data_IF_019216571519
#
_entry.id   IF_019216571519
#
_cell.length_a   1.000
_cell.length_b   1.000
_cell.length_c   1.000
_cell.angle_alpha   90.00
_cell.angle_beta   90.00
_cell.angle_gamma   90.00
#
_symmetry.space_group_name_H-M   'P 1'
#
loop_
_entity.id
_entity.type
_entity.pdbx_description
1 polymer ?
#
# COMPACT_ATOMS: atom_id res chain seq x y z
N UNK A 1 26.36 -16.24 -22.09
CA UNK A 1 25.41 -15.96 -22.77
C UNK A 1 24.81 -18.01 -23.42
N UNK A 2 24.10 -18.34 -22.00
CA UNK A 2 23.92 -19.72 -22.06
C UNK A 2 22.47 -19.76 -21.41
N UNK A 3 22.32 -18.93 -20.73
CA UNK A 3 21.36 -18.97 -19.66
C UNK A 3 19.77 -18.99 -20.36
N UNK A 4 19.99 -17.73 -21.19
CA UNK A 4 18.56 -17.01 -22.05
C UNK A 4 17.80 -18.28 -23.44
N UNK A 5 18.82 -19.29 -23.42
CA UNK A 5 18.02 -20.48 -24.31
C UNK A 5 17.82 -21.77 -23.73
N UNK A 6 17.92 -21.70 -22.21
CA UNK A 6 17.48 -22.86 -21.26
C UNK A 6 15.68 -22.72 -21.02
N UNK A 7 15.61 -21.15 -20.69
CA UNK A 7 14.37 -20.89 -20.88
C UNK A 7 13.19 -20.80 -21.71
N UNK A 8 13.77 -20.68 -23.03
CA UNK A 8 12.50 -20.42 -23.67
C UNK A 8 12.26 -22.65 -24.31
N UNK A 9 13.07 -23.26 -24.13
CA UNK A 9 13.05 -24.78 -24.34
C UNK A 9 12.45 -25.59 -23.16
N UNK A 10 12.26 -24.95 -22.16
CA UNK A 10 11.03 -25.52 -21.01
C UNK A 10 10.01 -25.09 -21.08
N UNK A 11 9.42 -23.52 -21.64
CA UNK A 11 8.42 -23.06 -22.24
C UNK A 11 7.32 -24.11 -23.17
N UNK A 12 8.38 -23.87 -24.18
CA UNK A 12 8.00 -24.53 -25.53
C UNK A 12 7.59 -26.07 -24.99
N UNK A 13 7.94 -27.05 -24.36
CA UNK A 13 7.68 -28.44 -23.73
C UNK A 13 6.77 -28.85 -23.26
N UNK A 14 6.50 -27.66 -22.23
CA UNK A 14 5.15 -27.65 -21.49
C UNK A 14 3.59 -26.88 -22.53
N UNK A 15 4.19 -26.54 -23.63
CA UNK A 15 2.95 -26.16 -24.57
C UNK A 15 2.53 -27.37 -25.20
N UNK A 16 3.92 -28.05 -25.64
CA UNK A 16 3.31 -29.18 -26.56
C UNK A 16 2.83 -30.66 -25.90
N UNK A 17 2.79 -30.68 -24.18
CA UNK A 17 2.13 -31.71 -23.89
C UNK A 17 0.87 -31.73 -23.37
N UNK A 18 0.43 -29.97 -23.93
CA UNK A 18 -1.44 -29.67 -23.37
C UNK A 18 -1.50 -29.86 -25.01
N UNK A 19 -1.11 -30.01 -25.93
CA UNK A 19 -1.79 -30.41 -27.37
C UNK A 19 -1.90 -32.07 -27.87
N UNK A 20 -1.51 -32.67 -26.80
CA UNK A 20 -1.72 -34.18 -27.02
C UNK A 20 -3.07 -35.17 -26.55
N UNK A 21 -4.06 -34.82 -25.64
CA UNK A 21 -4.94 -35.52 -24.56
C UNK A 21 -6.43 -34.73 -25.65
N UNK A 22 -6.68 -35.56 -26.72
CA UNK A 22 -7.75 -35.28 -27.37
C UNK A 22 -8.11 -35.87 -28.61
N UNK A 23 -8.36 -37.23 -29.08
CA UNK A 23 -8.96 -37.73 -29.91
C UNK A 23 -9.28 -39.02 -29.55
N UNK A 24 -10.58 -38.85 -28.53
CA UNK A 24 -11.34 -39.76 -28.25
C UNK A 24 -12.65 -39.71 -29.08
N UNK A 25 -13.13 -40.43 -29.81
CA UNK A 25 -14.62 -40.31 -30.74
C UNK A 25 -15.30 -41.47 -29.60
N UNK A 26 -16.04 -40.52 -29.19
CA UNK A 26 -17.11 -41.44 -28.56
C UNK A 26 -18.42 -41.21 -29.34
N UNK A 27 -19.24 -41.85 -29.74
CA UNK A 27 -20.36 -41.84 -30.74
C UNK A 27 -21.91 -40.83 -30.19
N UNK A 28 -22.65 -40.25 -31.29
CA UNK A 28 -23.53 -39.75 -30.65
C UNK A 28 -24.45 -40.53 -30.40
N UNK A 29 -24.73 -39.80 -29.34
CA UNK A 29 -26.38 -39.68 -28.84
C UNK A 29 -27.05 -38.24 -28.40
N UNK A 30 -28.10 -38.12 -29.07
CA UNK A 30 -28.43 -36.83 -29.67
C UNK A 30 -28.63 -36.05 -28.10
N UNK A 31 -27.71 -35.46 -27.92
CA UNK A 31 -27.66 -34.49 -26.78
C UNK A 31 -28.82 -33.72 -27.16
N UNK A 32 -29.71 -33.33 -26.02
CA UNK A 32 -31.18 -32.04 -25.43
C UNK A 32 -29.94 -31.06 -26.01
N UNK A 33 -30.37 -30.16 -26.47
CA UNK A 33 -29.60 -28.77 -26.61
C UNK A 33 -29.44 -28.26 -24.89
N UNK A 34 -28.26 -27.75 -24.77
CA UNK A 34 -27.98 -27.07 -23.69
C UNK A 34 -28.82 -25.92 -23.98
N UNK A 35 -29.78 -25.30 -23.09
CA UNK A 35 -30.31 -24.21 -23.39
C UNK A 35 -28.97 -23.34 -23.30
N UNK A 36 -29.00 -22.31 -24.38
CA UNK A 36 -27.85 -21.17 -24.23
C UNK A 36 -27.42 -20.23 -22.82
N UNK A 37 -26.11 -20.72 -21.96
CA UNK A 37 -25.76 -20.44 -20.76
C UNK A 37 -25.72 -18.90 -21.33
N UNK A 38 -27.13 -18.34 -20.51
CA UNK A 38 -26.82 -16.65 -20.91
C UNK A 38 -25.75 -16.46 -20.08
N UNK A 39 -24.82 -15.62 -21.23
CA UNK A 39 -23.50 -15.23 -21.66
C UNK A 39 -23.47 -14.16 -19.80
N UNK A 40 -22.79 -14.89 -18.77
CA UNK A 40 -22.70 -13.97 -17.30
C UNK A 40 -21.86 -12.34 -17.66
N UNK A 41 -22.07 -11.54 -17.34
CA UNK A 41 -21.62 -10.01 -17.63
C UNK A 41 -20.01 -10.55 -17.07
N UNK A 42 -18.49 -10.07 -17.79
CA UNK A 42 -17.43 -9.95 -17.85
C UNK A 42 -16.97 -9.71 -15.81
N UNK A 43 -17.77 -8.33 -15.64
CA UNK A 43 -17.52 -8.12 -14.09
C UNK A 43 -18.99 -8.70 -13.39
N UNK A 44 -19.04 -9.37 -12.60
CA UNK A 44 -20.05 -9.74 -11.75
C UNK A 44 -20.76 -9.01 -10.74
N UNK A 45 -19.48 -7.95 -9.86
CA UNK A 45 -19.85 -7.01 -9.03
C UNK A 45 -19.13 -5.86 -9.48
N UNK A 46 -19.53 -4.52 -9.41
CA UNK A 46 -18.69 -3.27 -9.50
C UNK A 46 -19.16 -2.57 -8.01
N UNK A 47 -17.90 -2.42 -7.26
CA UNK A 47 -17.79 -1.42 -6.15
C UNK A 47 -17.08 0.16 -6.68
N UNK A 48 -17.75 1.13 -6.97
CA UNK A 48 -16.71 2.55 -6.86
C UNK A 48 -16.75 3.49 -6.04
N UNK A 49 -16.15 3.72 -5.44
CA UNK A 49 -16.08 5.13 -4.41
C UNK A 49 -15.12 6.10 -4.25
N UNK A 50 -15.86 7.29 -3.78
CA UNK A 50 -15.17 7.87 -3.57
C UNK A 50 -15.20 8.69 -1.93
N UNK A 51 -13.57 8.30 -1.77
CA UNK A 51 -13.16 9.03 0.00
C UNK A 51 -12.92 10.05 -0.24
N UNK A 52 -13.24 11.07 0.47
CA UNK A 52 -12.85 12.57 1.55
C UNK A 52 -12.60 11.77 3.15
N UNK A 53 -11.09 12.16 3.07
CA UNK A 53 -10.58 11.99 4.71
C UNK A 53 -9.42 12.70 5.39
N UNK A 54 -9.31 12.41 6.66
CA UNK A 54 -8.54 13.79 7.32
C UNK A 54 -7.43 12.79 8.47
N UNK A 55 -6.22 12.73 8.41
CA UNK A 55 -5.04 11.79 9.13
C UNK A 55 -4.73 13.24 9.97
N UNK A 56 -4.83 12.98 11.45
CA UNK A 56 -4.61 14.18 12.34
C UNK A 56 -3.03 14.54 12.70
N UNK A 57 -2.03 13.06 12.60
CA UNK A 57 -0.76 13.37 12.38
C UNK A 57 -0.12 12.36 11.56
N UNK A 58 -0.15 12.20 10.62
CA UNK A 58 0.85 12.26 9.55
C UNK A 58 2.25 12.43 9.57
N UNK A 59 3.09 11.79 9.15
CA UNK A 59 4.74 11.35 8.98
C UNK A 59 5.19 11.39 7.50
N UNK A 60 6.20 12.11 7.13
CA UNK A 60 7.27 11.89 6.26
C UNK A 60 8.45 11.51 6.56
N UNK A 61 9.52 10.39 5.97
CA UNK A 61 10.52 10.48 6.69
C UNK A 61 11.57 11.44 5.95
N UNK A 62 12.65 12.21 7.50
CA UNK A 62 13.59 12.91 6.84
C UNK A 62 12.65 14.43 7.14
N UNK A 63 11.71 14.69 6.53
CA UNK A 63 10.82 16.05 7.23
C UNK A 63 10.70 15.84 8.38
N UNK A 64 11.06 16.89 9.05
CA UNK A 64 10.47 17.50 10.31
C UNK A 64 11.30 18.83 10.63
N UNK A 65 10.97 19.42 11.81
CA UNK A 65 11.29 21.17 11.81
C UNK A 65 11.06 20.96 13.56
N UNK A 66 11.58 22.29 14.42
CA UNK A 66 11.72 22.57 15.42
C UNK A 66 10.90 23.20 15.88
N UNK A 67 10.46 22.18 17.09
CA UNK A 67 9.36 23.31 17.26
C UNK A 67 9.58 24.20 18.43
N UNK A 68 8.02 25.15 18.71
CA UNK A 68 8.44 25.99 19.41
C UNK A 68 9.19 26.35 20.49
N UNK A 69 9.96 26.88 20.66
CA UNK A 69 10.90 26.49 22.14
C UNK A 69 12.10 25.90 22.36
N UNK A 70 12.32 25.27 20.91
CA UNK A 70 13.50 24.54 20.67
C UNK A 70 13.76 23.54 21.33
N UNK A 71 12.90 22.59 21.94
CA UNK A 71 13.23 21.72 22.86
C UNK A 71 13.05 20.06 22.61
N UNK A 72 12.35 20.35 21.12
CA UNK A 72 12.30 18.90 20.25
C UNK A 72 11.89 19.16 18.92
N UNK A 73 12.05 17.88 18.29
CA UNK A 73 11.61 17.94 16.38
C UNK A 73 9.96 17.54 16.57
N UNK A 74 9.92 18.88 15.42
CA UNK A 74 7.96 17.79 14.78
C UNK A 74 8.23 17.47 13.31
N UNK A 75 8.21 16.09 13.30
CA UNK A 75 7.88 15.36 12.01
C UNK A 75 6.31 15.35 12.03
N UNK A 76 5.45 15.70 12.15
CA UNK A 76 4.31 14.98 12.11
C UNK A 76 3.38 16.57 11.45
N UNK A 77 2.55 15.60 10.73
CA UNK A 77 1.56 16.63 9.85
C UNK A 77 -0.32 16.45 10.15
N UNK A 78 -0.72 17.18 9.95
CA UNK A 78 -2.41 17.10 9.41
C UNK A 78 -2.20 16.64 8.00
N UNK A 79 -3.22 15.51 7.49
CA UNK A 79 -3.12 15.97 5.86
C UNK A 79 -4.77 15.94 5.03
N UNK A 80 -5.48 16.27 4.44
CA UNK A 80 -6.22 16.27 4.07
C UNK A 80 -6.28 15.23 2.70
N UNK A 81 -6.90 13.59 2.49
CA UNK A 81 -7.00 12.92 1.87
C UNK A 81 -7.88 12.37 0.97
N UNK A 82 -8.20 12.75 -0.61
CA UNK A 82 -8.71 12.71 -1.14
C UNK A 82 -8.40 11.11 -2.10
N UNK A 83 -9.39 10.23 -2.01
CA UNK A 83 -9.32 8.98 -2.60
C UNK A 83 -10.35 8.25 -3.64
N UNK A 84 -10.28 7.51 -4.75
CA UNK A 84 -10.82 7.14 -5.16
C UNK A 84 -10.37 5.38 -5.27
N UNK A 85 -11.36 4.80 -4.98
CA UNK A 85 -11.74 3.23 -5.11
C UNK A 85 -12.17 2.30 -6.14
N UNK A 86 -11.85 1.48 -6.58
CA UNK A 86 -12.54 0.69 -7.40
C UNK A 86 -12.26 -0.83 -6.99
N UNK A 87 -13.09 -1.77 -7.05
CA UNK A 87 -13.40 -3.14 -6.60
C UNK A 87 -13.90 -3.70 -7.22
N UNK A 88 -13.96 -5.04 -7.80
CA UNK A 88 -14.64 -5.90 -8.58
C UNK A 88 -14.61 -6.77 -8.41
N UNK A 89 -15.46 -7.74 -8.85
CA UNK A 89 -15.43 -9.44 -8.84
C UNK A 89 -15.73 -9.55 -10.28
N UNK A 90 -14.77 -10.50 -10.77
CA UNK A 90 -14.74 -11.53 -12.03
C UNK A 90 -15.11 -12.90 -11.98
N UNK A 91 -15.14 -13.70 -13.35
CA UNK A 91 -15.00 -14.83 -13.48
C UNK A 91 -14.19 -15.67 -12.89
N UNK A 92 -12.96 -14.89 -12.23
CA UNK A 92 -12.27 -15.71 -11.72
C UNK A 92 -10.96 -15.28 -11.09
N UNK A 93 -11.44 -14.21 -10.33
CA UNK A 93 -11.15 -13.82 -8.93
C UNK A 93 -11.35 -12.50 -9.31
N UNK A 94 -10.95 -11.48 -8.23
CA UNK A 94 -10.81 -9.99 -7.55
C UNK A 94 -9.96 -8.93 -7.94
N UNK A 95 -10.37 -7.71 -8.46
CA UNK A 95 -9.37 -6.93 -8.80
C UNK A 95 -9.68 -5.76 -7.68
N UNK A 96 -8.95 -5.29 -7.49
CA UNK A 96 -8.91 -3.47 -6.42
C UNK A 96 -7.97 -2.65 -6.65
N UNK A 97 -8.48 -1.47 -6.96
CA UNK A 97 -7.06 -0.42 -7.01
C UNK A 97 -7.61 0.54 -6.24
N UNK A 98 -6.81 1.17 -6.04
CA UNK A 98 -6.98 3.12 -5.19
C UNK A 98 -6.21 3.60 -5.93
N UNK A 99 -6.71 4.94 -5.68
CA UNK A 99 -5.57 5.93 -6.68
C UNK A 99 -6.07 7.10 -4.74
N UNK A 100 -4.81 7.43 -4.15
CA UNK A 100 -5.60 8.68 -3.75
C UNK A 100 -4.20 9.64 -3.16
N UNK A 101 -4.62 11.22 -2.91
CA UNK A 101 -3.78 12.19 -3.14
C UNK A 101 -3.94 12.59 -1.67
N UNK A 102 -3.00 12.87 -1.21
CA UNK A 102 -3.13 13.69 0.40
C UNK A 102 -2.41 14.86 0.47
N UNK A 103 -2.91 15.67 1.31
CA UNK A 103 -2.52 17.72 0.67
C UNK A 103 -2.19 17.66 2.08
N UNK A 104 -1.03 18.45 2.67
CA UNK A 104 -0.86 18.92 3.82
C UNK A 104 -0.76 21.03 3.98
N UNK A 105 -1.30 21.63 4.82
CA UNK A 105 -1.09 22.60 4.97
C UNK A 105 0.30 23.18 5.21
N UNK A 106 0.32 25.01 5.70
CA UNK A 106 1.36 25.72 5.85
C UNK A 106 2.19 25.23 6.75
N UNK A 107 1.48 24.27 7.43
CA UNK A 107 2.63 23.82 8.82
C UNK A 107 2.88 22.56 8.91
N UNK A 108 2.92 22.16 7.56
CA UNK A 108 4.21 21.01 7.57
C UNK A 108 5.60 21.19 7.20
N UNK A 109 6.03 20.15 7.99
CA UNK A 109 7.63 20.40 7.63
C UNK A 109 8.28 20.22 6.63
N UNK A 110 7.72 19.10 5.57
CA UNK A 110 7.60 19.42 4.69
C UNK A 110 7.46 20.51 3.19
N UNK A 111 6.90 21.69 3.87
CA UNK A 111 6.98 22.70 3.04
C UNK A 111 8.43 23.35 2.40
N UNK A 112 7.90 23.56 1.10
CA UNK A 112 8.98 23.62 0.15
C UNK A 112 9.73 25.40 1.03
N UNK A 113 8.82 25.73 1.44
CA UNK A 113 9.55 27.41 1.62
C UNK A 113 10.07 27.24 2.79
N UNK A 114 10.57 26.36 4.07
CA UNK A 114 10.84 26.21 5.30
C UNK A 114 12.65 26.19 4.39
N UNK A 115 12.79 24.83 3.52
CA UNK A 115 13.93 23.94 3.52
C UNK A 115 14.13 25.00 2.19
N UNK A 116 15.59 25.56 2.19
CA UNK A 116 16.19 26.46 1.58
C UNK A 116 16.80 25.81 0.38
N UNK A 117 16.48 24.60 -0.15
CA UNK A 117 16.66 23.74 -1.08
C UNK A 117 15.98 23.62 -2.56
N UNK A 118 14.48 24.05 -2.26
CA UNK A 118 13.85 23.40 -3.37
C UNK A 118 12.78 24.94 -3.98
N UNK A 119 12.69 25.55 -3.15
CA UNK A 119 12.39 27.16 -3.61
C UNK A 119 12.88 27.88 -2.94
N UNK A 120 13.98 28.68 -3.76
CA UNK A 120 15.40 29.44 -3.38
C UNK A 120 15.00 30.98 -2.97
N UNK A 121 13.44 31.33 -2.50
CA UNK A 121 13.48 32.54 -2.07
C UNK A 121 13.45 33.55 -1.36
N UNK A 122 14.77 33.30 -0.83
CA UNK A 122 14.88 33.63 0.37
C UNK A 122 14.38 34.21 1.29
N UNK A 123 13.03 33.47 1.41
CA UNK A 123 11.57 34.08 2.09
C UNK A 123 11.80 33.42 3.47
N UNK A 124 12.00 33.68 4.68
CA UNK A 124 11.65 32.75 6.06
C UNK A 124 10.15 32.74 6.29
N UNK A 125 9.86 33.84 5.79
CA UNK A 125 8.13 34.11 5.90
C UNK A 125 7.48 32.87 5.53
N UNK A 126 6.84 31.60 6.66
CA UNK A 126 6.00 30.89 6.30
C UNK A 126 4.39 31.10 5.84
N UNK A 127 4.24 32.47 5.48
CA UNK A 127 3.06 33.00 5.05
C UNK A 127 3.37 32.90 3.54
N UNK A 128 2.27 32.00 2.89
CA UNK A 128 1.82 31.32 1.69
C UNK A 128 3.00 30.19 0.90
N UNK A 129 3.47 29.38 2.07
CA UNK A 129 4.03 28.16 1.89
C UNK A 129 2.66 27.20 1.74
N UNK A 130 2.92 26.47 0.64
CA UNK A 130 1.54 25.67 0.48
C UNK A 130 1.29 23.76 1.02
N UNK A 131 2.46 23.49 1.31
CA UNK A 131 2.38 22.48 2.36
C UNK A 131 2.64 21.41 1.07
N UNK A 132 2.65 20.01 1.40
CA UNK A 132 3.17 18.68 0.58
C UNK A 132 1.93 18.41 -0.18
N UNK A 133 2.19 17.54 -1.33
CA UNK A 133 1.20 16.54 -1.79
C UNK A 133 1.71 15.35 -2.18
N UNK A 134 1.34 13.95 -1.91
CA UNK A 134 1.69 13.23 -1.90
C UNK A 134 0.53 12.79 -3.15
N UNK A 135 0.66 11.30 -3.80
CA UNK A 135 -0.02 10.69 -4.23
C UNK A 135 0.08 9.33 -3.79
N UNK A 136 -0.25 8.27 -3.87
CA UNK A 136 -0.97 6.91 -3.59
C UNK A 136 -1.60 6.30 -4.59
N UNK A 137 -1.03 5.23 -5.14
CA UNK A 137 -1.98 3.85 -5.68
C UNK A 137 -1.15 2.47 -5.30
N UNK A 138 -2.41 1.53 -5.69
CA UNK A 138 -2.37 0.35 -4.93
C UNK A 138 -3.00 -0.31 -6.15
N UNK A 139 -2.60 -1.61 -6.26
CA UNK A 139 -3.42 -2.36 -7.14
C UNK A 139 -3.52 -4.17 -6.75
N UNK A 140 -4.14 -4.38 -6.58
CA UNK A 140 -4.16 -5.85 -5.90
C UNK A 140 -4.43 -6.89 -7.06
N UNK A 141 -4.61 -7.77 -7.54
CA UNK A 141 -5.88 -8.85 -8.28
C UNK A 141 -5.45 -10.32 -8.23
N UNK A 142 -6.75 -10.95 -7.95
CA UNK A 142 -6.31 -11.95 -7.31
C UNK A 142 -7.27 -13.06 -8.64
N UNK A 143 -6.45 -14.14 -8.77
CA UNK A 143 -6.83 -15.84 -9.16
C UNK A 143 -7.45 -16.58 -8.54
N UNK A 144 -8.68 -17.01 -8.44
CA UNK A 144 -9.05 -18.15 -7.86
C UNK A 144 -9.21 -19.83 -8.14
N UNK A 145 -8.09 -20.33 -7.22
CA UNK A 145 -8.04 -21.78 -7.60
C UNK A 145 -9.19 -22.38 -7.82
N UNK A 146 -10.06 -22.12 -6.81
CA UNK A 146 -11.92 -22.56 -7.28
C UNK A 146 -12.20 -22.45 -8.70
N UNK A 147 -12.31 -21.36 -9.16
CA UNK A 147 -12.68 -21.11 -10.18
C UNK A 147 -11.74 -21.06 -11.39
N UNK A 148 -10.63 -21.11 -11.09
CA UNK A 148 -9.47 -21.76 -12.69
C UNK A 148 -9.76 -22.56 -12.41
N UNK A 149 -9.50 -24.05 -11.63
CA UNK A 149 -9.63 -25.24 -11.74
C UNK A 149 -11.19 -25.83 -11.80
N UNK A 150 -12.34 -25.14 -11.93
CA UNK A 150 -13.56 -25.30 -11.63
C UNK A 150 -13.78 -26.75 -10.59
N UNK A 151 -13.25 -26.12 -9.39
CA UNK A 151 -13.44 -26.90 -8.21
C UNK A 151 -13.79 -25.86 -6.97
N UNK A 152 -14.25 -26.79 -5.75
CA UNK A 152 -14.30 -26.59 -4.60
C UNK A 152 -13.89 -26.80 -3.72
N UNK A 153 -12.58 -27.62 -4.22
CA UNK A 153 -11.67 -28.06 -3.18
C UNK A 153 -10.37 -27.44 -2.45
N UNK A 154 -10.90 -26.13 -2.74
CA UNK A 154 -9.70 -25.15 -1.91
C UNK A 154 -10.52 -24.69 -0.66
N UNK A 155 -12.12 -25.47 -0.89
CA UNK A 155 -13.25 -24.65 0.16
C UNK A 155 -13.06 -25.66 1.59
N UNK A 156 -12.77 -25.04 2.72
CA UNK A 156 -12.87 -26.25 3.76
C UNK A 156 -13.10 -25.25 4.82
N UNK A 157 -13.82 -25.46 5.66
CA UNK A 157 -13.96 -24.85 7.18
C UNK A 157 -14.39 -23.32 7.05
N UNK A 158 -13.69 -22.76 7.49
CA UNK A 158 -13.59 -21.05 7.11
C UNK A 158 -13.25 -20.71 5.67
N UNK A 159 -11.90 -21.38 5.41
CA UNK A 159 -10.93 -21.11 4.48
C UNK A 159 -12.31 -21.29 3.16
N UNK A 160 -13.07 -19.81 2.58
CA UNK A 160 -13.36 -20.12 1.47
C UNK A 160 -12.99 -20.22 -0.21
N UNK A 161 -11.48 -19.87 -0.20
CA UNK A 161 -10.68 -19.83 -1.53
C UNK A 161 -9.17 -19.87 -1.14
N UNK A 162 -8.05 -20.05 -2.11
CA UNK A 162 -6.73 -19.99 -2.15
C UNK A 162 -7.04 -19.43 -3.41
N UNK A 163 -5.87 -18.15 -3.60
CA UNK A 163 -5.82 -17.22 -5.11
C UNK A 163 -4.07 -17.24 -5.11
N UNK A 164 -4.12 -17.26 -6.63
CA UNK A 164 -3.20 -16.78 -6.82
C UNK A 164 -3.11 -14.95 -6.63
N UNK A 165 -2.19 -14.03 -5.80
CA UNK A 165 -2.00 -13.24 -5.94
C UNK A 165 -1.11 -11.75 -6.62
N UNK A 166 -1.29 -10.98 -7.36
CA UNK A 166 -0.24 -9.92 -7.92
C UNK A 166 -0.30 -8.88 -7.99
N UNK A 167 -0.04 -7.97 -7.79
CA UNK A 167 0.13 -6.51 -6.77
C UNK A 167 1.62 -5.30 -7.41
N UNK A 168 0.63 -3.93 -7.26
CA UNK A 168 1.65 -2.91 -7.37
C UNK A 168 1.45 -1.40 -6.74
N UNK A 169 2.60 -1.30 -6.37
CA UNK A 169 2.01 -0.07 -5.86
C UNK A 169 2.94 1.38 -6.14
N UNK A 170 2.52 2.50 -6.31
CA UNK A 170 3.37 3.83 -6.80
C UNK A 170 3.05 4.56 -5.48
N UNK A 171 4.11 5.70 -5.50
CA UNK A 171 4.29 6.75 -4.49
C UNK A 171 4.87 7.57 -5.06
N UNK A 172 4.72 8.95 -4.76
CA UNK A 172 5.20 10.23 -5.16
C UNK A 172 4.63 11.75 -4.54
N UNK A 173 5.92 12.11 -4.13
CA UNK A 173 5.71 13.84 -2.92
C UNK A 173 6.68 14.51 -3.74
N UNK A 174 5.92 15.64 -3.40
CA UNK A 174 6.60 16.87 -3.69
C UNK A 174 7.45 17.40 -2.60
N UNK A 175 7.84 16.89 -1.68
CA UNK A 175 8.89 17.45 -0.64
C UNK A 175 10.47 17.93 -1.14
N UNK A 176 11.24 18.05 -0.57
CA UNK A 176 12.37 18.43 -0.83
C UNK A 176 13.33 17.06 -0.89
N UNK A 177 12.66 15.69 -0.26
CA UNK A 177 13.98 14.39 -0.52
C UNK A 177 13.06 13.81 -1.62
N UNK A 178 11.80 14.01 -2.26
CA UNK A 178 10.89 13.80 -3.01
C UNK A 178 10.58 12.22 -3.38
N UNK A 179 9.89 11.63 -2.68
CA UNK A 179 9.95 10.42 -2.54
C UNK A 179 9.42 9.85 -3.22
N UNK A 180 9.54 8.65 -4.09
CA UNK A 180 9.24 8.36 -5.24
C UNK A 180 9.63 6.50 -4.92
N UNK A 181 8.30 5.72 -4.79
CA UNK A 181 8.06 4.51 -4.27
C UNK A 181 7.35 3.71 -5.53
N UNK A 182 8.17 2.39 -6.31
CA UNK A 182 7.12 1.31 -6.78
C UNK A 182 7.92 0.14 -6.45
N UNK A 183 7.11 -0.59 -6.00
CA UNK A 183 6.74 -1.80 -6.35
C UNK A 183 6.20 -2.70 -6.49
N UNK A 184 6.21 -4.14 -6.49
CA UNK A 184 5.62 -5.46 -6.77
C UNK A 184 5.20 -6.43 -5.67
N UNK A 185 4.23 -7.13 -5.79
CA UNK A 185 4.25 -8.39 -4.92
C UNK A 185 3.27 -9.63 -6.15
N UNK A 186 3.38 -10.79 -5.43
CA UNK A 186 3.38 -11.74 -6.26
C UNK A 186 3.42 -12.92 -4.93
N UNK A 187 2.48 -13.78 -4.88
CA UNK A 187 2.64 -14.98 -4.51
C UNK A 187 0.71 -15.32 -3.82
N UNK A 188 0.53 -15.89 -2.76
CA UNK A 188 -0.79 -16.63 -2.34
C UNK A 188 -1.77 -15.50 -1.62
N UNK A 189 -2.83 -15.71 -1.90
CA UNK A 189 -3.81 -15.31 -1.02
C UNK A 189 -5.23 -16.53 -0.24
N UNK A 190 -5.13 -16.17 0.92
CA UNK A 190 -5.97 -17.09 1.74
C UNK A 190 -6.94 -16.31 1.66
N UNK A 191 -7.90 -16.66 1.48
CA UNK A 191 -9.43 -16.01 2.17
C UNK A 191 -10.41 -16.48 2.47
N UNK A 192 -11.17 -16.15 3.76
CA UNK A 192 -11.80 -16.95 4.59
C UNK A 192 -13.16 -16.09 5.01
N UNK A 193 -14.25 -16.55 5.10
CA UNK A 193 -15.64 -16.58 6.18
C UNK A 193 -15.42 -16.05 6.87
N UNK A 194 -15.85 -14.99 7.35
CA UNK A 194 -16.27 -14.65 8.78
C UNK A 194 -17.87 -14.74 8.84
N UNK A 195 -18.54 -14.59 9.93
CA UNK A 195 -19.48 -14.00 10.41
C UNK A 195 -20.14 -12.67 9.94
N UNK A 196 -21.46 -12.55 9.47
CA UNK A 196 -22.13 -11.14 8.99
C UNK A 196 -21.91 -10.75 8.41
N UNK A 197 -21.53 -11.59 7.14
CA UNK A 197 -20.79 -11.38 5.84
C UNK A 197 -19.75 -10.68 5.81
N UNK A 198 -18.77 -11.14 6.74
CA UNK A 198 -17.20 -10.96 7.05
C UNK A 198 -16.21 -11.62 5.91
N UNK A 199 -15.18 -10.89 6.00
CA UNK A 199 -14.03 -12.03 5.86
C UNK A 199 -13.09 -11.58 5.95
N UNK A 200 -11.83 -12.37 5.86
CA UNK A 200 -10.70 -12.60 6.19
C UNK A 200 -9.40 -12.76 5.55
N UNK A 201 -8.58 -12.20 4.99
CA UNK A 201 -7.95 -12.56 3.69
C UNK A 201 -6.47 -12.60 4.49
N UNK A 202 -5.40 -13.00 4.52
CA UNK A 202 -3.72 -13.10 4.46
C UNK A 202 -3.33 -13.68 3.04
N UNK A 203 -2.53 -12.85 2.55
CA UNK A 203 -1.62 -13.25 1.54
C UNK A 203 0.30 -13.02 1.89
N UNK A 204 0.95 -14.14 2.33
CA UNK A 204 2.41 -14.57 2.05
C UNK A 204 2.50 -13.98 0.19
N UNK A 205 3.52 -13.09 0.37
CA UNK A 205 4.24 -12.53 -1.13
C UNK A 205 5.49 -12.48 -1.19
N UNK A 206 6.20 -12.44 -2.27
CA UNK A 206 7.28 -12.15 -2.67
C UNK A 206 6.97 -10.25 -3.10
N UNK A 207 7.91 -9.78 -2.71
CA UNK A 207 8.00 -8.17 -1.98
C UNK A 207 9.53 -7.74 -3.06
N UNK A 208 8.97 -6.82 -4.31
CA UNK A 208 10.23 -6.07 -5.05
C UNK A 208 10.31 -4.68 -4.73
N UNK A 209 11.12 -3.81 -4.54
CA UNK A 209 10.90 -2.23 -4.63
C UNK A 209 12.04 -1.78 -5.34
N UNK A 210 11.58 -0.10 -5.88
CA UNK A 210 12.57 0.55 -6.63
C UNK A 210 12.27 1.82 -5.95
N UNK A 211 13.08 2.50 -5.42
CA UNK A 211 12.79 3.61 -4.83
C UNK A 211 13.73 5.21 -5.68
N UNK A 212 13.44 6.22 -5.67
CA UNK A 212 13.66 7.58 -6.15
C UNK A 212 13.72 8.51 -5.07
N UNK A 213 14.42 8.71 -3.89
CA UNK A 213 14.49 9.59 -2.81
C UNK A 213 16.23 10.25 -2.29
N UNK A 214 15.67 11.01 -1.39
CA UNK A 214 16.62 11.64 -1.13
C UNK A 214 17.55 10.76 0.20
N UNK A 215 16.93 9.99 0.76
CA UNK A 215 17.66 9.60 1.56
C UNK A 215 17.82 8.04 1.98
N UNK A 216 17.67 7.19 0.86
CA UNK A 216 18.18 6.09 -0.03
C UNK A 216 19.00 5.50 -1.34
N UNK A 217 19.11 7.18 -1.42
CA UNK A 217 19.99 7.16 -3.01
C UNK A 217 20.73 7.73 -3.03
N UNK A 218 21.84 8.54 -4.59
CA UNK A 218 22.43 8.91 -4.94
C UNK A 218 22.24 10.34 -4.62
N UNK A 219 22.85 11.06 -4.11
CA UNK A 219 22.76 12.35 -3.61
C UNK A 219 21.97 13.07 -2.37
N UNK A 220 22.61 12.81 -1.04
CA UNK A 220 22.24 12.72 -0.08
C UNK A 220 23.02 14.14 0.09
N UNK A 221 21.57 15.26 0.65
CA UNK A 221 22.18 16.30 0.90
C UNK A 221 23.28 16.37 1.92
N UNK A 222 24.31 17.10 1.60
CA UNK A 222 25.19 17.43 2.97
C UNK A 222 25.00 18.56 2.91
N UNK A 223 26.00 19.27 4.46
CA UNK A 223 26.06 20.90 4.23
C UNK A 223 27.18 21.45 3.02
N UNK A 224 27.86 20.64 2.23
CA UNK A 224 28.49 21.12 0.91
C UNK A 224 27.90 20.62 -0.03
N UNK A 225 26.71 20.03 -0.49
CA UNK A 225 26.20 19.41 -1.84
C UNK A 225 25.82 18.30 -1.50
N UNK A 226 25.32 17.75 -2.46
CA UNK A 226 24.78 16.21 -2.87
C UNK A 226 26.31 15.46 -3.09
N UNK A 227 26.32 14.13 -2.46
CA UNK A 227 27.63 13.38 -3.18
C UNK A 227 26.73 12.48 -3.94
N UNK A 228 27.77 12.67 -4.79
CA UNK A 228 26.72 11.40 -6.36
C UNK A 228 27.24 9.84 -5.83
N UNK A 229 26.05 9.25 -6.45
CA UNK A 229 26.95 7.72 -7.09
C UNK A 229 26.79 6.45 -5.86
N UNK A 230 26.13 7.00 -4.58
CA UNK A 230 26.40 6.05 -3.40
C UNK A 230 25.15 5.51 -3.73
N UNK A 231 24.91 3.90 -3.95
CA UNK A 231 23.32 2.98 -3.99
C UNK A 231 22.36 3.28 -4.89
N UNK A 232 23.27 4.08 -6.21
CA UNK A 232 22.42 4.27 -7.28
C UNK A 232 22.72 3.45 -8.61
N UNK A 233 21.83 3.05 -9.20
CA UNK A 233 21.70 3.07 -10.53
C UNK A 233 22.13 4.26 -11.33
N UNK A 234 22.28 3.93 -12.44
CA UNK A 234 22.62 4.95 -13.44
C UNK A 234 21.79 5.85 -14.12
N UNK A 235 20.25 4.96 -13.63
CA UNK A 235 18.74 6.24 -13.96
C UNK A 235 18.31 6.70 -12.78
N UNK A 236 19.42 6.74 -11.52
CA UNK A 236 19.19 7.11 -10.42
C UNK A 236 17.98 6.97 -9.19
N UNK A 237 17.71 5.50 -9.81
CA UNK A 237 17.17 5.11 -8.48
C UNK A 237 18.01 3.79 -7.90
N UNK A 238 17.28 3.39 -6.55
CA UNK A 238 17.49 2.55 -5.73
C UNK A 238 17.17 1.18 -5.74
N UNK A 239 17.54 -0.09 -6.08
CA UNK A 239 16.97 -1.19 -6.35
C UNK A 239 17.63 -1.90 -5.04
N UNK A 240 16.39 -2.46 -4.45
CA UNK A 240 16.48 -3.31 -3.03
C UNK A 240 15.96 -4.83 -3.79
N UNK A 241 16.76 -5.70 -2.89
CA UNK A 241 16.62 -7.21 -2.70
C UNK A 241 15.51 -7.60 -2.83
N UNK A 242 15.04 -8.45 -2.73
CA UNK A 242 13.70 -9.38 -2.74
C UNK A 242 13.28 -9.97 -1.22
N UNK A 243 12.58 -9.28 -1.10
CA UNK A 243 11.98 -9.95 0.52
C UNK A 243 10.46 -10.11 0.71
N UNK A 244 10.32 -10.80 1.56
CA UNK A 244 8.59 -11.28 1.83
C UNK A 244 7.71 -10.31 1.96
N UNK A 245 6.62 -10.30 2.06
CA UNK A 245 5.83 -9.52 2.35
C UNK A 245 4.75 -10.45 2.81
N UNK A 246 3.86 -10.13 3.98
CA UNK A 246 2.13 -10.47 4.55
C UNK A 246 1.62 -9.31 4.58
N UNK A 247 0.46 -9.65 4.09
CA UNK A 247 -0.40 -8.60 3.71
C UNK A 247 -1.63 -9.27 4.44
N UNK A 248 -2.58 -8.27 5.32
CA UNK A 248 -3.63 -8.78 6.02
C UNK A 248 -5.15 -7.76 6.00
N UNK A 249 -6.16 -8.11 5.32
CA UNK A 249 -7.52 -7.18 5.53
C UNK A 249 -8.15 -8.37 6.36
N UNK A 250 -9.47 -7.35 6.62
CA UNK A 250 -10.76 -7.78 7.12
C UNK A 250 -11.87 -6.74 7.07
N UNK A 251 -12.99 -7.41 6.92
CA UNK A 251 -14.87 -6.68 7.13
C UNK A 251 -15.73 -7.87 7.45
N UNK A 252 -16.01 -6.72 8.56
CA UNK A 252 -17.59 -7.29 9.85
C UNK A 252 -18.60 -6.61 9.55
N UNK A 253 -19.57 -7.09 9.41
CA UNK A 253 -20.46 -6.34 10.17
C UNK A 253 -20.96 -6.53 11.51
N UNK A 254 -21.54 -5.68 12.30
CA UNK A 254 -21.56 -5.88 13.82
C UNK A 254 -22.95 -6.27 13.81
N UNK A 255 -23.26 -7.79 13.45
CA UNK A 255 -24.69 -8.02 12.75
C UNK A 255 -25.19 -8.94 14.02
N UNK A 256 -24.08 -8.52 15.38
CA UNK A 256 -24.65 -9.20 16.82
C UNK A 256 -25.61 -7.78 17.77
N UNK A 257 -25.04 -7.02 16.94
CA UNK A 257 -25.82 -5.32 17.72
C UNK A 257 -27.13 -5.87 17.61
N UNK A 258 -28.16 -5.39 18.20
CA UNK A 258 -29.46 -5.07 18.20
C UNK A 258 -30.34 -4.65 16.59
N UNK A 259 -31.29 -5.08 16.05
CA UNK A 259 -31.42 -4.76 14.35
C UNK A 259 -31.32 -2.94 14.34
N UNK A 260 -31.85 -2.63 15.47
CA UNK A 260 -32.10 -0.84 15.26
C UNK A 260 -30.85 -0.38 15.48
N UNK A 261 -29.67 -1.28 15.82
CA UNK A 261 -27.79 -0.45 16.26
C UNK A 261 -27.20 -1.41 14.74
N UNK A 262 -27.60 -2.26 13.62
CA UNK A 262 -26.79 -2.46 12.77
C UNK A 262 -26.30 -1.87 11.60
N UNK A 263 -26.27 -0.98 11.78
CA UNK A 263 -25.29 0.43 10.94
C UNK A 263 -24.05 0.41 11.17
N UNK A 264 -23.25 -0.40 12.06
CA UNK A 264 -21.82 -0.55 12.36
C UNK A 264 -21.39 -1.29 11.33
N UNK A 265 -20.13 -1.13 11.32
CA UNK A 265 -19.21 -2.19 10.52
C UNK A 265 -17.70 -2.08 11.01
N UNK A 266 -16.99 -3.22 11.39
CA UNK A 266 -15.79 -2.94 11.22
C UNK A 266 -14.57 -3.69 10.42
N UNK A 267 -13.26 -2.89 9.83
CA UNK A 267 -12.43 -3.21 9.02
C UNK A 267 -11.21 -3.00 9.62
N UNK A 268 -9.92 -3.86 9.09
CA UNK A 268 -9.01 -3.77 9.29
C UNK A 268 -7.77 -3.80 8.13
N UNK A 269 -6.26 -3.67 7.85
CA UNK A 269 -5.60 -3.95 6.95
C UNK A 269 -4.54 -3.72 7.93
N UNK A 270 -2.82 -4.61 7.65
CA UNK A 270 -2.31 -4.57 7.69
C UNK A 270 -1.36 -5.12 6.87
N UNK A 271 0.18 -4.31 6.40
CA UNK A 271 0.68 -4.89 5.47
C UNK A 271 2.63 -5.10 6.51
N UNK A 272 3.31 -5.88 6.27
CA UNK A 272 4.35 -6.38 7.19
C UNK A 272 4.90 -6.69 5.79
N UNK A 273 6.28 -5.77 5.55
CA UNK A 273 6.95 -5.88 4.43
C UNK A 273 9.03 -6.65 4.66
N UNK A 274 9.15 -7.38 4.89
CA UNK A 274 10.60 -7.70 5.17
C UNK A 274 11.77 -6.75 5.00
N UNK A 275 12.30 -6.93 5.78
CA UNK A 275 14.17 -6.07 5.23
C UNK A 275 14.33 -6.48 3.99
N UNK A 276 15.19 -5.29 3.43
CA UNK A 276 15.21 -5.01 1.91
C UNK A 276 16.35 -5.17 1.60
N UNK A 277 17.40 -4.21 2.03
CA UNK A 277 18.33 -3.42 2.25
C UNK A 277 18.64 -3.38 1.06
N UNK A 278 19.76 -2.70 0.12
CA UNK A 278 19.99 -1.97 -1.15
C UNK A 278 20.56 -3.26 -2.11
N UNK A 279 20.07 -3.74 -3.55
CA UNK A 279 20.45 -5.07 -4.31
C UNK A 279 22.10 -4.01 -4.81
N UNK A 280 22.21 -3.11 -4.48
CA UNK A 280 23.69 -2.35 -5.46
C UNK A 280 24.98 -2.77 -4.59
N UNK A 281 24.40 -3.00 -3.05
CA UNK A 281 25.66 -3.61 -2.13
C UNK A 281 26.58 -2.49 -1.68
N UNK A 282 26.35 -1.52 -2.23
CA UNK A 282 26.97 -0.02 -1.71
C UNK A 282 26.49 -0.28 0.07
N UNK A 283 27.41 0.18 0.54
CA UNK A 283 27.60 -0.30 2.30
C UNK A 283 27.35 1.24 2.25
N UNK A 284 25.84 1.84 2.66
CA UNK A 284 25.82 3.10 2.85
C UNK A 284 26.80 3.79 3.42
N UNK A 285 27.60 5.26 3.25
CA UNK A 285 28.47 5.66 3.69
C UNK A 285 28.98 5.87 5.24
N UNK A 286 29.85 4.55 5.59
CA UNK A 286 30.40 4.77 6.64
C UNK A 286 30.93 5.77 7.25
N UNK A 287 30.42 6.54 8.02
CA UNK A 287 31.32 7.53 8.54
C UNK A 287 29.97 9.30 8.41
N UNK A 288 28.91 8.71 7.29
CA UNK A 288 28.42 10.29 7.56
C UNK A 288 27.23 10.09 8.06
N UNK A 289 27.15 8.77 8.58
CA UNK A 289 26.28 8.56 9.85
C UNK A 289 24.57 8.35 9.16
N UNK A 290 24.17 8.13 7.98
CA UNK A 290 23.37 7.98 6.82
C UNK A 290 23.44 6.34 5.84
N UNK A 291 22.65 5.65 6.95
CA UNK A 291 22.93 4.22 6.39
C UNK A 291 20.93 3.61 6.33
N UNK A 292 20.69 4.25 5.11
CA UNK A 292 19.89 4.25 4.53
C UNK A 292 19.53 2.71 3.83
N UNK A 293 19.36 2.07 4.35
CA UNK A 293 19.81 0.82 4.36
C UNK A 293 18.39 -0.18 4.44
N UNK A 294 17.22 0.40 4.33
CA UNK A 294 16.01 -0.16 4.61
C UNK A 294 16.40 -1.75 5.45
N UNK A 295 16.59 -1.82 6.75
CA UNK A 295 16.68 -3.08 7.26
C UNK A 295 16.14 -3.67 8.35
N UNK A 296 15.03 -2.99 7.91
CA UNK A 296 14.04 -2.95 9.29
C UNK A 296 12.81 -3.80 8.59
N UNK A 297 12.23 -4.69 9.36
CA UNK A 297 10.14 -4.80 8.94
C UNK A 297 10.03 -3.54 8.83
N UNK A 298 9.10 -2.63 7.46
CA UNK A 298 8.08 -2.12 7.72
C UNK A 298 6.71 -2.53 8.12
N UNK A 299 6.32 -2.18 9.17
CA UNK A 299 4.75 -2.44 9.40
C UNK A 299 3.89 -0.87 9.04
N UNK A 300 2.76 -1.40 8.05
CA UNK A 300 1.57 -0.01 6.99
C UNK A 300 0.46 -0.61 7.67
N UNK A 301 0.01 0.17 8.55
CA UNK A 301 -1.31 -0.91 9.24
C UNK A 301 -2.54 0.17 9.54
N UNK A 302 -3.86 -0.23 9.22
CA UNK A 302 -4.92 0.39 9.51
C UNK A 302 -5.58 -0.93 10.44
N UNK A 303 -4.90 -1.26 12.14
CA UNK A 303 -5.41 -2.20 11.99
C UNK A 303 -7.10 -2.33 12.76
N UNK A 304 -7.59 -1.10 12.89
CA UNK A 304 -9.28 -1.23 13.18
C UNK A 304 -9.80 0.38 12.44
N UNK A 305 -10.81 0.08 11.69
CA UNK A 305 -11.87 1.11 11.36
C UNK A 305 -13.13 0.35 12.19
N UNK A 306 -13.66 1.53 12.51
CA UNK A 306 -15.59 1.46 13.02
C UNK A 306 -16.02 2.16 11.76
N UNK A 307 -16.56 1.92 10.87
CA UNK A 307 -17.53 2.27 9.91
C UNK A 307 -19.03 2.65 10.38
N UNK A 308 -19.47 3.54 10.10
CA UNK A 308 -20.89 4.24 10.62
C UNK A 308 -21.73 4.14 9.18
N UNK A 309 -22.90 3.22 8.73
CA UNK A 309 -23.93 3.68 7.60
C UNK A 309 -24.85 4.35 7.55
N UNK A 310 -24.56 5.95 7.53
CA UNK A 310 -25.29 6.74 7.44
C UNK A 310 -26.40 6.49 6.77
N UNK A 311 -26.09 6.41 5.41
CA UNK A 311 -27.37 6.10 3.93
C UNK A 311 -28.25 4.74 4.59
N UNK A 312 -27.69 3.70 5.08
CA UNK A 312 -28.67 2.67 6.30
C UNK A 312 -29.50 3.29 6.76
N UNK A 313 -29.02 4.25 7.82
CA UNK A 313 -29.52 4.76 8.98
C UNK A 313 -31.04 5.55 8.78
N UNK A 314 -30.63 6.67 7.74
CA UNK A 314 -31.05 7.53 7.53
C UNK A 314 -32.38 7.45 6.49
N UNK A 315 -32.04 6.31 5.25
CA UNK A 315 -32.65 6.50 4.41
C UNK A 315 -33.23 4.67 4.15
N UNK A 316 -32.87 4.21 5.06
CA UNK A 316 -33.69 2.48 5.02
C UNK A 316 -32.32 1.63 4.13
N UNK A 317 -32.69 0.20 4.32
CA UNK A 317 -31.90 -0.37 3.66
C UNK A 317 -31.39 -0.58 2.41
N UNK A 318 -32.33 -0.28 1.43
CA UNK A 318 -32.12 0.28 -0.11
C UNK A 318 -30.88 0.81 -0.11
N UNK A 319 -30.38 1.54 0.81
CA UNK A 319 -29.23 2.80 0.46
C UNK A 319 -27.99 2.45 1.54
N UNK A 320 -28.11 1.07 1.67
CA UNK A 320 -26.79 0.37 2.12
C UNK A 320 -25.61 1.08 1.78
N UNK A 321 -24.97 1.23 2.34
CA UNK A 321 -23.72 1.80 2.35
C UNK A 321 -22.92 2.46 1.29
N UNK A 322 -24.15 3.67 0.78
CA UNK A 322 -24.22 4.43 0.00
C UNK A 322 -23.73 5.97 0.13
N UNK A 323 -23.64 5.99 1.63
CA UNK A 323 -23.35 6.61 2.57
C UNK A 323 -22.53 6.74 3.87
N UNK A 324 -20.91 6.26 3.77
CA UNK A 324 -20.72 6.15 5.12
C UNK A 324 -19.55 7.21 5.76
N UNK A 325 -19.83 7.62 7.07
CA UNK A 325 -19.02 8.12 7.57
C UNK A 325 -18.02 6.98 8.64
N UNK A 326 -16.70 6.92 9.13
CA UNK A 326 -15.63 6.09 9.67
C UNK A 326 -14.87 6.91 10.36
N UNK A 327 -14.10 6.30 11.51
CA UNK A 327 -13.14 6.70 12.38
C UNK A 327 -11.95 5.30 11.98
N UNK A 328 -10.74 5.47 12.26
CA UNK A 328 -9.48 4.69 12.29
C UNK A 328 -8.79 4.67 12.85
N UNK A 329 -7.90 3.93 13.21
CA UNK A 329 -6.48 4.28 13.69
C UNK A 329 -5.27 3.89 12.58
N UNK A 330 -4.56 4.44 12.90
CA UNK A 330 -3.73 4.28 11.32
C UNK A 330 -1.78 4.32 12.30
N UNK A 331 -1.25 3.17 11.98
CA UNK A 331 -0.05 3.02 12.92
C UNK A 331 0.88 2.19 11.32
N UNK A 332 2.02 3.24 11.63
CA UNK A 332 3.09 2.36 10.42
C UNK A 332 4.56 3.01 11.18
N UNK A 333 5.19 1.99 11.09
CA UNK A 333 6.81 2.04 11.42
C UNK A 333 7.55 1.63 10.31
N UNK A 334 9.08 2.05 10.83
CA UNK A 334 9.67 1.89 9.67
C UNK A 334 9.33 2.26 8.13
N UNK A 335 9.08 3.33 8.12
CA UNK A 335 8.38 3.64 6.70
C UNK A 335 9.79 3.75 5.86
N UNK A 336 9.56 2.64 4.67
CA UNK A 336 10.30 2.48 3.86
C UNK A 336 11.56 1.72 3.94
N UNK A 337 11.38 0.73 4.79
CA UNK A 337 12.38 -0.13 5.78
C UNK A 337 13.13 0.60 6.44
N UNK A 338 13.52 1.95 6.94
CA UNK A 338 14.14 2.84 7.73
C UNK A 338 14.20 1.89 9.35
N UNK A 339 15.27 2.19 9.84
CA UNK A 339 15.05 1.85 11.37
C UNK A 339 15.48 3.32 11.95
N UNK A 340 13.60 3.18 12.32
CA UNK A 340 13.43 4.44 13.40
C UNK A 340 13.72 5.37 14.64
N UNK A 341 14.84 3.55 14.90
CA UNK A 341 15.88 3.79 16.20
C UNK A 341 17.06 4.71 15.40
N UNK A 342 17.28 4.48 14.81
CA UNK A 342 18.61 4.20 14.17
C UNK A 342 19.15 4.99 13.32
N UNK A 343 18.54 5.71 12.31
CA UNK A 343 18.68 6.28 10.74
C UNK A 343 18.78 7.89 11.31
N UNK A 344 20.08 8.48 11.02
CA UNK A 344 20.56 9.54 11.44
C UNK A 344 20.17 10.27 10.21
N UNK A 345 19.50 11.72 10.96
CA UNK A 345 19.34 12.98 9.59
C UNK A 345 17.72 12.71 9.09
N UNK A 346 17.23 11.35 9.30
CA UNK A 346 16.09 10.99 8.98
C UNK A 346 15.25 10.92 9.91
N UNK A 347 15.36 9.51 10.52
CA UNK A 347 14.44 9.30 11.92
C UNK A 347 14.97 9.92 13.19
N UNK A 348 16.04 10.23 13.53
CA UNK A 348 16.81 10.79 14.53
C UNK A 348 17.91 11.74 13.48
N UNK A 349 17.70 13.07 14.76
CA UNK A 349 18.87 14.28 14.36
C UNK A 349 19.62 14.97 15.64
N UNK A 350 20.48 15.55 15.35
CA UNK A 350 21.06 16.18 16.76
C UNK A 350 20.58 17.46 17.15
N UNK A 351 20.16 17.34 18.34
CA UNK A 351 19.36 18.08 18.85
C UNK A 351 20.26 18.81 20.19
N UNK A 352 20.56 20.00 20.46
CA UNK A 352 20.86 19.93 21.79
C UNK A 352 22.65 19.02 22.29
N UNK A 353 23.11 18.60 21.37
CA UNK A 353 24.19 17.70 21.38
C UNK A 353 24.24 16.05 21.43
N UNK A 354 22.38 15.92 21.25
CA UNK A 354 21.97 14.48 21.38
C UNK A 354 21.30 14.14 20.36
N UNK A 355 21.43 13.00 19.87
CA UNK A 355 20.44 12.39 19.03
C UNK A 355 19.69 11.67 19.48
N UNK A 356 18.55 12.71 18.95
CA UNK A 356 16.93 12.73 19.56
C UNK A 356 16.20 11.91 18.25
N UNK A 357 15.09 11.71 18.34
CA UNK A 357 13.59 10.79 17.34
C UNK A 357 12.98 12.58 16.16
N UNK A 358 13.05 12.48 15.22
CA UNK A 358 12.64 12.97 14.50
C UNK A 358 11.07 13.10 14.63
N UNK A 359 10.64 12.58 15.28
CA UNK A 359 9.80 11.30 14.87
C UNK A 359 8.28 11.54 13.40
N UNK A 360 9.56 11.23 12.33
CA UNK A 360 8.83 11.42 11.07
C UNK A 360 9.33 10.28 10.32
N UNK A 361 9.24 8.79 11.20
CA UNK A 361 9.66 7.70 10.84
C UNK A 361 8.80 6.89 11.48
N UNK A 362 7.85 7.15 11.99
CA UNK A 362 6.64 6.24 12.60
C UNK A 362 5.46 6.91 12.82
N UNK A 363 4.44 6.49 12.26
CA UNK A 363 3.34 7.34 12.35
C UNK A 363 2.50 6.51 13.36
N UNK A 364 1.44 7.36 14.17
CA UNK A 364 0.47 7.02 15.10
C UNK A 364 -0.40 7.71 14.97
N UNK A 365 -1.67 8.02 14.18
CA UNK A 365 -2.69 8.95 13.69
C UNK A 365 -4.23 8.49 14.04
N UNK A 366 -4.88 9.01 14.36
CA UNK A 366 -6.71 8.78 14.61
C UNK A 366 -6.78 9.64 13.11
N UNK A 367 -7.98 9.03 11.79
CA UNK A 367 -8.09 8.82 11.06
C UNK A 367 -9.53 8.82 10.66
N UNK A 368 -10.29 9.73 10.23
CA UNK A 368 -11.54 9.89 9.90
C UNK A 368 -11.85 10.87 8.25
N UNK A 369 -12.86 9.76 8.00
CA UNK A 369 -13.28 10.20 6.57
C UNK A 369 -15.12 9.87 6.31
N UNK A 370 -15.02 10.36 5.38
CA UNK A 370 -16.71 10.15 4.80
C UNK A 370 -16.29 9.34 3.40
N UNK A 371 -17.15 8.43 2.49
CA UNK A 371 -17.29 7.43 1.60
C UNK A 371 -18.46 7.85 1.01
N UNK A 372 -18.38 7.73 -0.38
CA UNK A 372 -19.60 7.99 -0.95
C UNK A 372 -19.09 6.73 -2.21
N UNK A 373 -20.30 5.86 -2.23
CA UNK A 373 -20.13 4.89 -3.28
C UNK A 373 -21.38 5.29 -4.55
N UNK A 374 -20.60 4.85 -5.74
CA UNK A 374 -21.87 4.96 -6.76
C UNK A 374 -21.88 3.93 -8.05
#
# INVERSE_FOLDING_TARGET
>A
MSFRKTIFATAALSLAALASAGLARAADLPVKAAKPVKDLPFFLVIDDRVTFSYIFTGTDPGVFSLKPGGQSWNGNTAKQVYSFTHFDIWGYGTNFFTISMYKSDHNDPANPCINSGVLSSGNTSLAGCAGATEFYGLFRSTFGWNEIFGTKQFTMGPLHNISFEIGADIEGENNYLAPAKRDGVLGLQFAFDLPYKGYFNVAPLAYKEINHNAFNQCGMPTAGGTVPGVSCNLDGNTEFHWTWAVEINYYMDLGFLPENMQYFAISGRAGFYGPKGDANGLPGLSGTGVNSTATKTEINSEPIRLTFDASKAFWGPKYSQFVTTWVAYRYWQNKFGLDHNAENFVCNALLNGAVVSTHSCTEQSAYAGVTVKF
#
